data_IF_048888200599
#
_entry.id   IF_048888200599
#
_cell.length_a   1.000
_cell.length_b   1.000
_cell.length_c   1.000
_cell.angle_alpha   90.00
_cell.angle_beta   90.00
_cell.angle_gamma   90.00
#
_symmetry.space_group_name_H-M   'P 1'
#
loop_
_entity.id
_entity.type
_entity.pdbx_description
1 polymer ?
#
# COMPACT_ATOMS: atom_id res chain seq x y z
N UNK A 1 -4.46 -4.27 11.06
CA UNK A 1 -5.73 -3.93 10.61
C UNK A 1 -6.72 -3.26 12.34
N UNK A 2 -7.61 -4.30 12.35
CA UNK A 2 -8.39 -3.88 13.42
C UNK A 2 -8.19 -3.29 14.31
N UNK A 3 -6.92 -3.99 15.29
CA UNK A 3 -6.42 -3.49 16.59
C UNK A 3 -6.17 -1.82 16.24
N UNK A 4 -5.86 -1.71 15.30
CA UNK A 4 -5.35 -0.12 14.85
C UNK A 4 -6.96 0.67 14.57
N UNK A 5 -8.24 -0.04 14.81
CA UNK A 5 -9.28 0.77 14.33
C UNK A 5 -9.61 0.89 13.26
N UNK A 6 -9.05 -0.08 12.08
CA UNK A 6 -9.07 0.16 10.89
C UNK A 6 -10.16 -1.38 10.80
N UNK A 7 -11.26 -0.90 10.68
CA UNK A 7 -12.46 -2.47 11.06
C UNK A 7 -13.43 -2.23 9.64
N UNK A 8 -13.03 -1.13 8.27
CA UNK A 8 -13.98 -1.46 7.23
C UNK A 8 -12.96 -1.79 6.61
N UNK A 9 -12.92 -2.57 5.46
CA UNK A 9 -11.87 -3.04 4.44
C UNK A 9 -12.40 -3.14 3.30
N UNK A 10 -12.10 -2.59 2.03
CA UNK A 10 -12.09 -3.10 0.51
C UNK A 10 -10.96 -3.98 0.40
N UNK A 11 -10.76 -5.03 -0.04
CA UNK A 11 -10.35 -6.44 -0.77
C UNK A 11 -10.42 -6.39 -2.44
N UNK A 12 -9.70 -5.81 -2.87
CA UNK A 12 -9.52 -6.23 -4.56
C UNK A 12 -9.28 -8.12 -5.00
N UNK A 13 -9.77 -7.95 -5.77
CA UNK A 13 -9.04 -9.45 -6.02
C UNK A 13 -9.35 -9.78 -7.56
N UNK A 14 -8.69 -10.68 -8.26
CA UNK A 14 -9.06 -11.39 -9.46
C UNK A 14 -8.64 -12.73 -9.30
N UNK A 15 -7.31 -13.13 -9.19
CA UNK A 15 -6.80 -14.57 -9.46
C UNK A 15 -7.26 -15.11 -8.14
N UNK A 16 -7.95 -16.13 -8.72
CA UNK A 16 -8.19 -17.15 -6.58
C UNK A 16 -8.92 -16.16 -6.31
N UNK A 17 -9.91 -15.29 -6.47
CA UNK A 17 -10.54 -14.39 -5.72
C UNK A 17 -11.75 -15.17 -4.82
N UNK A 18 -12.41 -16.21 -5.15
CA UNK A 18 -13.62 -17.15 -4.75
C UNK A 18 -13.08 -17.81 -3.56
N UNK A 19 -11.73 -18.40 -3.34
CA UNK A 19 -10.55 -18.96 -2.76
C UNK A 19 -10.37 -17.87 -1.17
N UNK A 20 -10.11 -16.15 -1.60
CA UNK A 20 -9.44 -15.51 -0.56
C UNK A 20 -11.37 -15.25 0.10
N UNK A 21 -12.70 -14.73 -1.07
CA UNK A 21 -13.72 -14.61 -0.28
C UNK A 21 -13.99 -15.77 0.19
N UNK A 22 -14.21 -17.15 -0.09
CA UNK A 22 -14.66 -18.74 0.72
C UNK A 22 -13.36 -18.11 2.15
N UNK A 23 -12.34 -18.31 2.54
CA UNK A 23 -11.36 -18.11 3.27
C UNK A 23 -11.99 -17.14 4.97
N UNK A 24 -12.29 -15.60 3.85
CA UNK A 24 -12.07 -14.44 5.42
C UNK A 24 -13.68 -13.86 4.96
N UNK A 25 -14.84 -14.85 4.26
CA UNK A 25 -15.78 -14.07 4.59
C UNK A 25 -15.99 -12.53 4.25
N UNK A 26 -17.10 -12.43 4.94
CA UNK A 26 -17.33 -10.88 5.55
C UNK A 26 -16.62 -10.27 6.40
N UNK A 27 -15.61 -11.05 6.96
CA UNK A 27 -14.57 -10.67 8.11
C UNK A 27 -15.03 -10.39 9.47
N UNK A 28 -16.14 -10.65 9.24
CA UNK A 28 -16.85 -10.72 11.16
C UNK A 28 -15.74 -11.77 11.80
N UNK A 29 -15.33 -12.67 11.88
CA UNK A 29 -14.37 -13.44 12.62
C UNK A 29 -13.05 -13.01 12.83
N UNK A 30 -12.53 -11.60 12.57
CA UNK A 30 -11.33 -10.85 12.75
C UNK A 30 -11.63 -10.07 13.38
N UNK A 31 -12.82 -9.49 13.21
CA UNK A 31 -13.36 -8.11 14.04
C UNK A 31 -13.21 -7.04 12.95
N UNK A 32 -13.22 -7.20 11.45
CA UNK A 32 -13.63 -6.36 10.85
C UNK A 32 -14.67 -6.34 9.78
N UNK A 33 -15.36 -5.51 8.53
CA UNK A 33 -16.27 -5.77 7.87
C UNK A 33 -15.76 -5.64 6.51
N UNK A 34 -15.70 -6.62 5.71
CA UNK A 34 -15.21 -6.48 4.06
C UNK A 34 -15.83 -6.78 3.20
N UNK A 35 -16.01 -5.51 2.32
CA UNK A 35 -16.57 -4.96 0.94
C UNK A 35 -15.52 -5.82 -0.29
N UNK A 36 -15.77 -6.62 -0.75
CA UNK A 36 -15.02 -7.39 -1.74
C UNK A 36 -14.84 -6.73 -3.14
N UNK A 37 -14.26 -5.92 -4.06
CA UNK A 37 -13.81 -5.63 -5.20
C UNK A 37 -13.73 -6.53 -6.14
N UNK A 38 -14.35 -6.89 -7.02
CA UNK A 38 -13.60 -8.45 -7.89
C UNK A 38 -13.63 -7.53 -9.01
N UNK A 39 -12.35 -7.69 -9.43
CA UNK A 39 -11.56 -7.10 -10.96
C UNK A 39 -12.57 -7.51 -11.81
N UNK A 40 -12.59 -9.14 -11.81
CA UNK A 40 -12.53 -9.80 -13.01
C UNK A 40 -11.26 -10.06 -13.77
N UNK A 41 -11.09 -9.10 -14.53
CA UNK A 41 -9.15 -9.07 -15.66
C UNK A 41 -8.61 -8.45 -14.41
N UNK A 42 -7.36 -8.55 -14.00
CA UNK A 42 -6.48 -8.22 -13.32
C UNK A 42 -6.40 -6.45 -14.01
N UNK A 43 -6.12 -5.55 -12.68
CA UNK A 43 -6.31 -4.15 -13.36
C UNK A 43 -4.94 -3.52 -12.78
N UNK A 44 -4.23 -4.45 -11.82
CA UNK A 44 -2.49 -3.98 -11.71
C UNK A 44 -3.49 -2.81 -10.33
N UNK A 45 -2.39 -2.31 -9.83
CA UNK A 45 -2.84 -1.76 -8.46
C UNK A 45 -3.30 -0.51 -8.50
N UNK A 46 -2.96 0.23 -9.45
CA UNK A 46 -3.86 1.59 -9.97
C UNK A 46 -5.20 1.66 -10.21
N UNK A 47 -5.39 0.78 -11.37
CA UNK A 47 -6.66 0.47 -11.99
C UNK A 47 -7.21 -0.24 -10.54
N UNK A 48 -6.97 -0.99 -9.96
CA UNK A 48 -8.10 -1.81 -8.89
C UNK A 48 -8.38 -0.95 -8.29
N UNK A 49 -7.40 -0.16 -7.68
CA UNK A 49 -7.91 1.16 -6.08
C UNK A 49 -9.10 2.48 -7.05
N UNK A 50 -9.14 2.46 -8.58
CA UNK A 50 -9.70 3.61 -9.19
C UNK A 50 -10.97 2.78 -9.21
N UNK A 51 -11.16 1.36 -9.27
CA UNK A 51 -12.57 0.26 -9.39
C UNK A 51 -13.39 0.17 -7.72
N UNK A 52 -12.37 0.22 -7.09
CA UNK A 52 -12.78 0.04 -5.98
C UNK A 52 -13.66 2.03 -4.91
N UNK A 53 -13.10 2.66 -5.54
CA UNK A 53 -13.13 4.14 -5.21
C UNK A 53 -14.69 4.05 -4.88
N UNK A 54 -16.24 3.43 -5.57
CA UNK A 54 -17.25 3.50 -5.03
C UNK A 54 -17.32 2.70 -3.91
N UNK A 55 -16.65 1.66 -3.50
CA UNK A 55 -16.74 1.22 -1.98
C UNK A 55 -16.15 2.32 -0.93
N UNK A 56 -14.74 3.13 -1.39
CA UNK A 56 -14.24 3.45 -0.46
C UNK A 56 -14.45 5.09 -0.14
N UNK A 57 -15.37 5.74 -1.00
CA UNK A 57 -16.06 6.72 -0.30
C UNK A 57 -14.71 7.95 -0.99
N UNK A 58 -15.12 9.23 -0.54
CA UNK A 58 -14.72 10.41 -1.00
C UNK A 58 -13.79 11.11 0.26
N UNK A 59 -13.49 10.01 1.30
CA UNK A 59 -11.92 10.69 2.08
C UNK A 59 -10.94 9.94 1.97
N UNK A 60 -10.14 10.16 2.53
CA UNK A 60 -8.76 9.04 2.67
C UNK A 60 -8.75 8.44 3.14
N UNK A 61 -7.87 7.27 2.50
CA UNK A 61 -8.16 5.90 3.07
C UNK A 61 -6.66 5.23 3.04
N UNK A 62 -6.30 4.03 4.03
CA UNK A 62 -5.04 3.62 3.95
C UNK A 62 -4.95 2.58 3.18
N UNK A 63 -4.03 2.60 1.91
CA UNK A 63 -3.79 1.83 1.24
C UNK A 63 -2.82 0.64 1.81
N UNK A 64 -3.11 -1.04 1.70
CA UNK A 64 -1.96 -1.93 2.22
C UNK A 64 -1.99 -3.03 1.48
N UNK A 65 -0.95 -3.51 0.65
CA UNK A 65 -0.33 -4.37 -0.19
C UNK A 65 -0.59 -5.95 0.58
N UNK A 66 -1.34 -6.93 -0.15
CA UNK A 66 -1.61 -8.20 0.32
C UNK A 66 -0.66 -8.89 0.51
N UNK A 67 0.16 -8.73 -0.16
CA UNK A 67 1.49 -9.63 0.40
C UNK A 67 2.68 -9.21 1.31
N UNK A 68 2.32 -8.35 1.88
CA UNK A 68 3.01 -7.22 3.12
C UNK A 68 2.74 -7.98 4.75
N UNK A 69 4.16 -8.97 4.99
CA UNK A 69 4.08 -8.78 6.47
C UNK A 69 4.89 -7.82 7.48
N UNK A 70 4.10 -6.92 8.47
CA UNK A 70 5.23 -6.00 8.92
C UNK A 70 4.78 -5.69 10.65
N UNK A 71 5.26 -5.47 11.05
CA UNK A 71 4.83 -4.72 12.71
C UNK A 71 4.66 -3.84 12.45
N UNK A 72 4.89 -2.80 11.52
CA UNK A 72 3.87 -1.34 11.63
C UNK A 72 2.84 -0.95 12.34
N UNK A 73 2.79 -0.01 13.16
CA UNK A 73 1.72 0.52 13.86
C UNK A 73 0.84 1.30 13.33
N UNK A 74 -0.41 0.89 12.22
CA UNK A 74 -1.06 2.11 11.48
C UNK A 74 -1.55 2.92 12.18
N UNK A 75 -1.86 3.19 13.85
CA UNK A 75 -2.70 4.11 14.81
C UNK A 75 -1.77 5.49 14.39
N UNK A 76 -2.41 6.01 14.35
CA UNK A 76 -2.24 7.62 13.76
C UNK A 76 -1.59 8.03 12.63
N UNK A 77 -1.24 6.93 11.54
CA UNK A 77 -1.38 7.57 10.37
C UNK A 77 -2.05 8.06 9.65
N UNK A 78 -1.94 9.22 8.89
CA UNK A 78 -2.93 10.24 8.49
C UNK A 78 -2.24 10.98 6.87
N UNK A 79 -2.83 11.46 6.23
CA UNK A 79 -2.94 12.18 5.12
C UNK A 79 -2.84 13.54 5.81
N UNK A 80 -1.54 14.18 5.58
CA UNK A 80 -1.61 15.78 5.63
C UNK A 80 -2.21 16.70 5.25
N UNK A 81 -2.66 17.72 5.26
CA UNK A 81 -4.15 18.30 4.47
C UNK A 81 -2.80 19.21 3.38
N UNK A 82 -3.72 19.34 2.13
CA UNK A 82 -3.46 19.58 0.98
C UNK A 82 -2.42 17.96 0.04
N UNK A 83 -1.95 17.38 0.87
CA UNK A 83 -1.41 15.87 0.09
C UNK A 83 -2.33 14.89 -0.54
N UNK A 84 -1.75 14.28 -1.30
CA UNK A 84 -2.59 13.12 -2.62
C UNK A 84 -1.96 12.14 -1.80
N UNK A 85 -0.88 11.63 -1.49
CA UNK A 85 -0.31 10.89 -0.64
C UNK A 85 0.54 10.84 0.59
N UNK A 86 0.27 9.89 1.47
CA UNK A 86 1.46 9.85 2.60
C UNK A 86 1.84 8.56 2.62
N UNK A 87 3.45 8.19 2.15
CA UNK A 87 4.02 6.77 2.05
C UNK A 87 4.71 6.66 3.06
N UNK A 88 4.94 5.00 3.34
CA UNK A 88 5.54 4.63 4.49
C UNK A 88 6.40 4.16 3.56
N UNK A 89 7.70 4.38 3.61
CA UNK A 89 8.85 4.50 2.76
C UNK A 89 10.36 2.72 4.12
N UNK A 90 10.53 2.10 3.39
CA UNK A 90 11.66 1.11 4.41
C UNK A 90 12.84 1.11 3.82
N UNK A 91 13.67 0.80 4.26
CA UNK A 91 15.16 0.26 3.88
C UNK A 91 15.10 -0.36 2.88
N UNK A 92 15.92 -0.55 1.70
CA UNK A 92 16.27 -1.68 0.48
C UNK A 92 16.01 -3.00 1.03
N UNK A 93 15.43 -3.82 1.04
CA UNK A 93 15.77 -5.12 1.16
C UNK A 93 16.98 -5.83 0.22
N UNK A 94 17.09 -6.93 0.79
CA UNK A 94 18.77 -7.21 -0.27
C UNK A 94 18.29 -7.78 -1.32
N UNK A 95 17.62 -8.01 -2.00
CA UNK A 95 17.22 -8.38 -3.29
C UNK A 95 16.63 -7.13 -4.35
N UNK A 96 16.54 -5.80 -3.68
CA UNK A 96 16.46 -4.87 -4.33
C UNK A 96 17.44 -3.55 -4.66
N UNK A 97 18.10 -3.70 -5.41
CA UNK A 97 19.43 -2.79 -5.60
C UNK A 97 19.41 -1.00 -5.54
N UNK A 98 17.68 -1.03 -5.76
CA UNK A 98 17.68 0.74 -6.09
C UNK A 98 16.21 1.16 -4.97
N UNK A 99 16.08 1.96 -4.60
CA UNK A 99 15.02 2.44 -3.80
C UNK A 99 13.91 3.50 -5.03
N UNK A 100 12.57 2.99 -4.36
CA UNK A 100 11.63 3.89 -4.81
C UNK A 100 11.36 5.52 -5.27
N UNK A 101 11.76 6.21 -4.04
CA UNK A 101 11.98 7.25 -3.62
C UNK A 101 13.08 8.01 -2.61
N UNK A 102 13.13 9.48 -2.68
CA UNK A 102 13.77 9.69 -1.71
C UNK A 102 13.07 10.87 -0.74
N UNK A 103 13.49 10.73 0.18
CA UNK A 103 12.60 11.07 1.93
C UNK A 103 13.52 11.80 2.34
N UNK A 104 12.85 13.28 2.29
CA UNK A 104 13.75 14.54 2.74
C UNK A 104 12.92 15.61 3.41
N UNK A 105 13.34 15.39 5.24
CA UNK A 105 11.91 16.16 5.95
C UNK A 105 10.55 15.93 5.78
N UNK A 106 10.13 14.57 5.46
CA UNK A 106 8.78 14.40 5.50
C UNK A 106 8.27 14.85 3.81
N UNK A 107 9.04 15.01 3.09
CA UNK A 107 8.97 15.46 1.94
C UNK A 107 8.94 14.09 0.95
N UNK A 108 8.62 13.65 0.13
CA UNK A 108 8.70 12.43 -0.80
C UNK A 108 8.97 12.71 -2.36
N UNK A 109 9.99 12.54 -2.56
CA UNK A 109 10.58 13.13 -3.98
C UNK A 109 10.99 12.15 -5.12
N UNK A 110 10.86 11.64 -6.28
CA UNK A 110 11.85 11.36 -7.31
C UNK A 110 13.15 10.71 -6.99
N UNK A 111 13.61 9.81 -6.92
CA UNK A 111 15.23 9.79 -7.26
C UNK A 111 15.72 10.06 -8.79
N UNK A 112 16.94 10.90 -8.43
CA UNK A 112 17.66 11.57 -9.37
C UNK A 112 18.96 10.59 -9.13
N UNK A 113 19.95 10.65 -10.68
CA UNK A 113 21.29 9.61 -10.80
C UNK A 113 21.67 9.76 -9.34
N UNK A 114 22.37 10.61 -8.57
CA UNK A 114 22.66 10.68 -7.52
C UNK A 114 22.43 9.98 -6.18
N UNK A 115 21.05 10.01 -6.35
CA UNK A 115 20.12 9.86 -5.08
C UNK A 115 20.03 8.05 -4.68
N UNK A 116 20.76 7.46 -5.83
CA UNK A 116 20.76 5.65 -5.83
C UNK A 116 20.64 5.06 -4.44
N UNK A 117 21.84 5.60 -3.69
CA UNK A 117 21.99 5.13 -2.34
C UNK A 117 21.29 5.70 -1.12
N UNK A 118 19.83 6.72 -1.36
CA UNK A 118 19.67 7.35 -0.26
C UNK A 118 18.51 6.74 -0.81
N UNK A 119 17.76 6.49 -2.12
CA UNK A 119 16.36 5.93 -2.25
C UNK A 119 15.79 4.98 -1.21
N UNK A 120 14.77 5.00 -0.90
CA UNK A 120 13.99 4.05 -0.14
C UNK A 120 12.53 3.36 -0.76
N UNK A 121 12.48 2.04 -0.80
CA UNK A 121 11.32 1.26 -1.19
C UNK A 121 10.42 1.46 -0.27
N UNK A 122 9.40 1.61 -1.25
CA UNK A 122 8.17 1.70 -0.56
C UNK A 122 7.52 0.48 -0.61
N UNK A 123 6.58 0.58 0.57
CA UNK A 123 6.50 -0.67 1.55
C UNK A 123 4.89 -1.31 1.32
N UNK A 124 4.43 -1.03 0.11
CA UNK A 124 3.13 -0.93 -0.10
C UNK A 124 2.09 -0.81 0.71
N UNK A 125 2.36 0.41 2.12
CA UNK A 125 1.51 0.97 2.76
C UNK A 125 1.62 2.41 2.84
N UNK A 126 0.43 3.01 2.61
CA UNK A 126 -0.06 4.16 2.02
C UNK A 126 -1.30 4.88 2.85
N UNK A 127 -1.54 6.58 2.87
CA UNK A 127 -2.71 7.34 2.90
C UNK A 127 -2.75 7.41 1.40
N UNK A 128 -4.15 7.84 1.08
CA UNK A 128 -4.40 8.22 -0.45
C UNK A 128 -5.30 9.22 -0.23
N UNK A 129 -5.82 9.84 -0.96
CA UNK A 129 -6.39 10.73 -1.30
C UNK A 129 -7.32 10.08 -2.59
N UNK A 130 -8.28 9.88 -2.69
CA UNK A 130 -9.13 9.47 -3.60
C UNK A 130 -8.96 10.81 -4.90
N UNK A 131 -9.20 12.15 -4.61
CA UNK A 131 -8.00 12.99 -5.47
C UNK A 131 -6.73 12.64 -6.53
N UNK A 132 -6.22 11.59 -6.28
CA UNK A 132 -4.77 10.96 -6.99
C UNK A 132 -5.38 10.68 -8.06
N UNK A 133 -6.60 9.91 -8.35
CA UNK A 133 -7.42 8.86 -9.60
C UNK A 133 -7.98 10.38 -10.08
N UNK A 134 -8.51 11.59 -10.10
CA UNK A 134 -9.29 12.35 -10.64
C UNK A 134 -9.01 12.58 -11.81
N UNK A 135 -10.19 12.40 -12.93
CA UNK A 135 -9.51 12.57 -14.27
C UNK A 135 -9.25 11.39 -14.99
N UNK A 136 -8.85 10.31 -14.39
CA UNK A 136 -8.03 9.32 -15.40
C UNK A 136 -9.48 8.43 -15.69
N UNK A 137 -9.31 7.71 -16.79
CA UNK A 137 -9.97 6.97 -17.74
C UNK A 137 -9.84 5.64 -16.38
N UNK A 138 -11.01 4.84 -17.11
CA UNK A 138 -11.01 3.06 -15.87
C UNK A 138 -9.87 2.08 -17.11
N UNK A 139 -9.51 1.47 -16.48
CA UNK A 139 -8.70 0.39 -17.03
C UNK A 139 -7.58 -0.51 -16.24
N UNK A 140 -6.50 -1.55 -16.65
CA UNK A 140 -5.32 -1.08 -15.83
C UNK A 140 -4.37 -0.46 -15.85
N UNK A 141 -3.96 -0.17 -15.06
CA UNK A 141 -2.78 0.80 -14.75
C UNK A 141 -2.12 0.35 -13.18
N UNK A 142 -0.60 0.76 -13.51
CA UNK A 142 0.02 0.75 -12.15
C UNK A 142 -0.06 2.30 -10.77
N UNK A 143 0.07 2.02 -9.67
CA UNK A 143 -0.08 3.14 -8.79
C UNK A 143 0.99 3.81 -8.59
N UNK A 144 2.53 3.54 -9.01
CA UNK A 144 3.52 3.75 -9.25
C UNK A 144 4.05 5.56 -10.03
N UNK A 145 3.50 5.37 -11.22
CA UNK A 145 3.29 6.35 -11.97
C UNK A 145 2.95 7.67 -11.78
N UNK A 146 1.45 7.14 -10.65
CA UNK A 146 0.77 8.42 -10.17
C UNK A 146 0.89 9.05 -9.56
N UNK A 147 2.09 8.21 -8.52
CA UNK A 147 2.59 8.70 -7.24
C UNK A 147 4.21 9.45 -7.66
N UNK A 148 4.49 8.85 -9.00
CA UNK A 148 5.84 10.10 -8.96
C UNK A 148 4.99 11.16 -9.59
N UNK A 149 4.39 11.58 -10.52
CA UNK A 149 3.70 12.18 -10.93
C UNK A 149 3.14 13.31 -9.71
N UNK A 150 2.49 13.11 -8.58
CA UNK A 150 1.99 13.58 -7.34
C UNK A 150 3.23 14.31 -6.69
N UNK A 151 4.72 13.22 -6.42
CA UNK A 151 5.74 13.65 -5.75
C UNK A 151 6.72 15.03 -6.58
N UNK A 152 6.31 14.81 -7.97
CA UNK A 152 6.95 15.55 -8.91
C UNK A 152 6.37 17.57 -8.72
N UNK A 153 5.31 17.17 -7.95
CA UNK A 153 4.14 18.32 -7.83
C UNK A 153 4.30 18.90 -6.56
N UNK A 154 5.23 17.67 -5.82
CA UNK A 154 5.42 18.09 -4.05
C UNK A 154 3.89 17.53 -3.61
N UNK A 155 3.58 16.83 -3.96
CA UNK A 155 1.83 16.94 -2.93
C UNK A 155 2.05 15.08 -2.35
N UNK A 156 3.07 14.55 -2.05
CA UNK A 156 3.54 13.58 -2.03
C UNK A 156 4.47 13.43 -0.14
N UNK A 157 3.78 13.24 0.84
CA UNK A 157 4.68 12.80 1.80
C UNK A 157 5.20 11.74 2.45
N UNK A 158 6.03 11.25 3.36
CA UNK A 158 6.15 10.24 3.60
C UNK A 158 6.55 10.47 5.20
N UNK A 159 7.01 8.94 5.62
CA UNK A 159 8.02 8.26 6.70
C UNK A 159 9.14 7.39 6.66
N UNK A 160 9.75 7.53 7.35
CA UNK A 160 10.80 6.00 7.48
C UNK A 160 10.42 5.09 8.24
N UNK A 161 10.13 3.99 8.14
CA UNK A 161 9.46 2.87 9.17
C UNK A 161 11.20 2.02 9.32
N UNK A 162 11.99 1.38 9.62
CA UNK A 162 12.76 0.79 10.24
C UNK A 162 12.39 -0.74 10.72
N UNK A 163 11.09 -0.99 11.60
CA UNK A 163 11.09 -2.48 12.06
C UNK A 163 10.74 -2.94 10.36
N UNK A 164 10.26 -4.35 11.58
CA UNK A 164 10.39 -5.38 10.48
C UNK A 164 9.14 -5.39 9.50
N UNK A 165 9.54 -5.33 8.37
CA UNK A 165 9.06 -5.22 6.77
C UNK A 165 9.68 -6.51 6.08
N UNK A 166 8.55 -6.92 5.17
CA UNK A 166 9.00 -8.03 4.50
C UNK A 166 7.87 -8.61 2.91
N UNK A 167 7.83 -8.41 2.13
CA UNK A 167 7.16 -8.37 0.98
C UNK A 167 7.08 -10.46 0.51
N UNK A 168 5.78 -10.55 0.82
CA UNK A 168 6.04 -12.59 1.04
C UNK A 168 5.58 -12.96 -0.48
N UNK A 169 6.29 -12.59 -1.59
CA UNK A 169 6.51 -12.68 -2.89
C UNK A 169 6.85 -14.26 -3.06
N UNK A 170 7.67 -14.84 -2.38
CA UNK A 170 8.06 -16.32 -2.92
C UNK A 170 7.44 -17.55 -1.46
N UNK A 171 7.70 -18.97 -1.94
CA UNK A 171 7.61 -19.50 -0.69
C UNK A 171 8.68 -19.26 0.54
N UNK A 172 9.36 -19.21 -0.07
CA UNK A 172 11.07 -18.45 1.22
C UNK A 172 10.69 -17.37 2.11
N UNK A 173 10.25 -16.47 1.22
CA UNK A 173 9.87 -15.56 2.04
C UNK A 173 8.63 -15.25 2.84
N UNK A 174 7.72 -16.40 2.67
CA UNK A 174 6.25 -16.98 3.27
C UNK A 174 7.07 -17.52 4.95
N UNK A 175 7.73 -18.15 4.58
CA UNK A 175 8.49 -19.32 5.82
C UNK A 175 8.98 -18.26 6.41
N UNK A 176 10.25 -17.32 6.49
CA UNK A 176 10.51 -16.43 6.69
C UNK A 176 9.10 -15.43 7.42
N UNK A 177 8.33 -15.12 7.13
CA UNK A 177 7.03 -14.44 7.65
C UNK A 177 6.49 -15.01 8.82
N UNK A 178 6.53 -16.33 8.67
CA UNK A 178 5.79 -17.59 9.37
C UNK A 178 6.83 -17.43 10.97
N UNK A 179 7.71 -17.70 10.16
CA UNK A 179 9.26 -17.61 11.51
C UNK A 179 9.27 -16.33 12.65
N UNK A 180 8.55 -14.94 11.74
CA UNK A 180 8.67 -13.77 12.72
C UNK A 180 7.56 -13.70 13.32
N UNK A 181 6.67 -14.24 12.49
CA UNK A 181 5.40 -14.04 13.01
C UNK A 181 5.33 -14.73 14.43
N UNK A 182 5.53 -16.20 14.85
CA UNK A 182 6.53 -16.62 15.82
C UNK A 182 6.85 -16.35 17.16
N UNK A 183 8.02 -15.70 16.89
CA UNK A 183 9.30 -15.89 17.23
C UNK A 183 9.05 -13.99 18.15
N UNK A 184 7.64 -13.00 17.95
CA UNK A 184 7.17 -11.74 18.40
C UNK A 184 6.48 -11.84 19.79
#
# INVERSE_FOLDING_TARGET
LARAGLTELVINHAWLGDQLVAALGDGGALGVQISWSAEGEPLETGGGIQRALPLLGDRPFVLVNGDIWTNYSFGGLTLPAGQLAHLVLVDNPAHKNTGDFVLQGGRVTNPQEHDATRALTYSGIAVISPELFAGLAAGAFALAPLLRAAADRGLVTGEHFAGHWLDVGTPERLAEAERLARGG
#
